data_IF_103500584383
#
_entry.id   IF_103500584383
#
_cell.length_a   1.000
_cell.length_b   1.000
_cell.length_c   1.000
_cell.angle_alpha   90.00
_cell.angle_beta   90.00
_cell.angle_gamma   90.00
#
_symmetry.space_group_name_H-M   'P 1'
#
loop_
_entity.id
_entity.type
_entity.pdbx_description
1 polymer ?
#
# COMPACT_ATOMS: atom_id res chain seq x y z
N UNK A 1 -4.51 -3.41 2.17
CA UNK A 1 -3.61 -3.20 3.41
C UNK A 1 -2.69 -4.22 3.57
N UNK A 2 -2.60 -5.29 4.06
CA UNK A 2 -1.34 -6.20 4.30
C UNK A 2 -0.84 -6.11 2.63
N UNK A 3 -1.43 -6.63 1.71
CA UNK A 3 -0.39 -6.38 0.16
C UNK A 3 0.32 -5.56 0.31
N UNK A 4 0.03 -4.34 0.77
CA UNK A 4 0.87 -2.98 0.85
C UNK A 4 2.29 -3.66 1.68
N UNK A 5 1.90 -4.12 2.77
CA UNK A 5 2.92 -4.70 3.79
C UNK A 5 3.69 -5.52 3.47
N UNK A 6 3.30 -6.46 2.58
CA UNK A 6 4.15 -7.86 1.65
C UNK A 6 4.81 -7.05 1.09
N UNK A 7 4.60 -5.97 0.17
CA UNK A 7 5.15 -5.93 -1.00
C UNK A 7 6.35 -4.79 -0.44
N UNK A 8 6.33 -3.94 0.63
CA UNK A 8 7.37 -3.13 1.49
C UNK A 8 8.04 -4.06 2.28
N UNK A 9 7.49 -5.42 2.41
CA UNK A 9 8.58 -6.13 2.92
C UNK A 9 9.60 -6.61 2.23
N UNK A 10 8.88 -6.95 0.86
CA UNK A 10 9.83 -7.51 -0.07
C UNK A 10 11.46 -6.56 -0.61
N UNK A 11 10.47 -5.63 -0.62
CA UNK A 11 11.74 -4.33 -0.70
C UNK A 11 12.98 -3.93 0.54
N UNK A 12 12.20 -3.96 1.58
CA UNK A 12 12.65 -3.76 2.70
C UNK A 12 12.30 -4.44 3.83
N UNK A 13 13.28 -5.73 4.29
CA UNK A 13 12.79 -6.78 4.69
C UNK A 13 12.58 -5.77 6.66
N UNK A 14 13.85 -5.14 7.05
CA UNK A 14 13.98 -4.77 8.05
C UNK A 14 13.51 -3.13 8.37
N UNK A 15 12.40 -2.86 7.53
CA UNK A 15 11.96 -1.19 7.20
C UNK A 15 11.74 -0.91 8.88
N UNK A 16 11.68 0.33 9.38
CA UNK A 16 11.38 1.17 10.38
C UNK A 16 9.97 0.92 10.50
N UNK A 17 8.94 1.92 11.92
CA UNK A 17 7.50 1.62 11.73
C UNK A 17 7.33 2.92 10.96
N UNK A 18 8.06 3.76 10.75
CA UNK A 18 7.66 5.04 9.83
C UNK A 18 7.70 4.59 8.18
N UNK A 19 8.83 3.65 7.93
CA UNK A 19 8.33 3.03 6.66
C UNK A 19 7.26 1.76 6.05
N UNK A 20 6.75 1.49 7.20
CA UNK A 20 5.35 0.39 7.07
C UNK A 20 4.32 1.51 7.14
N UNK A 21 3.79 2.64 8.25
CA UNK A 21 2.94 3.28 8.54
C UNK A 21 3.02 3.79 7.49
N UNK A 22 3.92 4.70 6.46
CA UNK A 22 4.03 5.73 5.30
C UNK A 22 3.49 4.70 4.47
N UNK A 23 3.83 3.39 4.34
CA UNK A 23 3.09 2.57 2.90
C UNK A 23 1.73 2.34 2.99
N UNK A 24 1.27 2.80 4.47
CA UNK A 24 -0.17 2.40 4.46
C UNK A 24 -0.88 3.79 4.47
N UNK A 25 -0.42 4.87 4.59
CA UNK A 25 -0.86 6.63 5.17
C UNK A 25 -1.91 6.92 4.25
N UNK A 26 -1.63 6.79 2.70
CA UNK A 26 -2.31 7.03 1.49
C UNK A 26 -3.60 6.87 1.54
N UNK A 27 -3.90 5.44 2.27
CA UNK A 27 -5.02 4.99 2.43
C UNK A 27 -5.57 5.46 3.65
N UNK A 28 -5.80 6.13 4.58
CA UNK A 28 -6.39 6.85 5.92
C UNK A 28 -7.19 7.79 5.24
N UNK A 29 -7.15 8.33 4.38
CA UNK A 29 -7.76 9.63 3.82
C UNK A 29 -9.23 9.30 4.19
N UNK A 30 -10.30 10.29 4.45
CA UNK A 30 -12.02 10.70 4.44
C UNK A 30 -12.55 9.63 3.35
N UNK A 31 -12.36 10.73 2.00
CA UNK A 31 -13.29 10.30 0.89
C UNK A 31 -12.38 9.83 -0.03
N UNK A 32 -13.71 9.37 -0.88
CA UNK A 32 -13.15 8.72 -2.12
C UNK A 32 -12.60 10.13 -3.42
N UNK A 33 -13.14 11.24 -3.24
CA UNK A 33 -12.36 12.22 -4.03
C UNK A 33 -10.44 12.78 -3.42
N UNK A 34 -10.83 12.87 -1.99
CA UNK A 34 -9.57 13.00 -1.37
C UNK A 34 -8.24 11.74 -1.79
N UNK A 35 -8.83 10.32 -1.84
CA UNK A 35 -8.18 9.06 -1.97
C UNK A 35 -8.03 9.34 -3.44
N UNK A 36 -8.90 9.88 -4.46
CA UNK A 36 -8.35 9.67 -5.97
C UNK A 36 -6.98 11.06 -6.27
N UNK A 37 -7.13 12.00 -5.32
CA UNK A 37 -6.19 13.16 -5.21
C UNK A 37 -5.15 12.75 -4.74
N UNK A 38 -5.05 11.98 -3.50
CA UNK A 38 -3.68 11.74 -2.86
C UNK A 38 -2.86 10.41 -3.71
N UNK A 39 -4.41 9.73 -4.23
CA UNK A 39 -3.08 8.77 -5.60
C UNK A 39 -2.96 9.03 -6.60
N UNK A 40 -2.92 9.95 -6.96
CA UNK A 40 -2.89 10.92 -8.45
C UNK A 40 -3.62 10.15 -9.02
N UNK A 41 -4.82 9.91 -9.24
CA UNK A 41 -5.76 9.03 -10.15
C UNK A 41 -6.38 10.25 -10.78
N UNK A 42 -6.15 11.47 -10.41
CA UNK A 42 -6.92 12.97 -11.10
C UNK A 42 -5.75 13.73 -12.18
N UNK A 43 -4.53 12.81 -12.31
CA UNK A 43 -3.49 13.16 -12.34
C UNK A 43 -3.35 13.16 -14.01
N UNK A 44 -3.14 14.18 -14.86
CA UNK A 44 -3.14 13.60 -16.73
C UNK A 44 -2.07 12.37 -16.87
N UNK A 45 -1.07 12.88 -16.01
CA UNK A 45 0.19 11.95 -15.81
C UNK A 45 0.64 11.32 -14.32
N UNK A 46 -0.21 10.21 -14.20
CA UNK A 46 0.12 9.51 -13.06
C UNK A 46 1.57 9.09 -12.65
N UNK A 47 1.96 8.42 -14.03
CA UNK A 47 3.49 7.98 -13.82
C UNK A 47 4.86 9.48 -13.48
N UNK A 48 4.31 10.17 -14.50
CA UNK A 48 5.17 11.60 -14.05
C UNK A 48 4.71 12.00 -12.36
N UNK A 49 3.49 12.07 -11.97
CA UNK A 49 3.44 12.65 -10.76
C UNK A 49 4.28 11.66 -9.71
N UNK A 50 4.34 10.47 -10.05
CA UNK A 50 5.31 9.62 -8.83
C UNK A 50 6.95 9.48 -9.33
N UNK A 51 7.25 9.72 -10.56
CA UNK A 51 8.72 10.45 -10.72
C UNK A 51 8.62 11.94 -10.03
N UNK A 52 8.17 12.50 -10.30
CA UNK A 52 8.24 13.98 -9.39
C UNK A 52 8.48 13.69 -7.64
N UNK A 53 7.56 12.67 -7.44
CA UNK A 53 7.33 12.48 -5.67
C UNK A 53 8.81 11.78 -5.15
N UNK A 54 9.48 10.69 -6.08
CA UNK A 54 10.35 10.09 -6.10
C UNK A 54 11.38 10.94 -6.00
N UNK A 55 11.83 12.19 -6.82
CA UNK A 55 12.72 13.32 -6.92
C UNK A 55 12.82 13.53 -5.53
N UNK A 56 11.82 14.01 -4.93
CA UNK A 56 11.78 15.15 -3.80
C UNK A 56 11.70 13.98 -2.17
N UNK A 57 11.11 12.68 -2.38
CA UNK A 57 11.40 11.91 -1.68
C UNK A 57 12.55 11.27 -1.42
N UNK A 58 13.83 12.20 -1.21
CA UNK A 58 15.19 11.95 -0.12
C UNK A 58 15.36 10.50 0.21
N UNK A 59 16.10 9.96 -0.04
CA UNK A 59 16.05 8.42 0.49
C UNK A 59 16.51 8.24 1.88
N UNK A 60 16.56 9.01 2.88
CA UNK A 60 16.55 9.14 3.89
C UNK A 60 15.27 9.29 5.14
N UNK A 61 14.55 9.67 4.38
CA UNK A 61 13.13 9.63 5.02
C UNK A 61 11.83 8.70 5.15
N UNK A 62 11.99 7.76 5.74
CA UNK A 62 11.66 6.28 6.06
C UNK A 62 9.97 6.82 5.49
N UNK A 63 9.55 7.41 5.83
CA UNK A 63 8.08 7.39 6.21
C UNK A 63 7.36 7.97 4.71
N UNK A 64 8.09 9.02 4.21
CA UNK A 64 8.24 8.87 2.66
C UNK A 64 8.20 8.64 1.25
N UNK A 65 9.27 7.54 2.18
CA UNK A 65 9.89 6.05 0.79
C UNK A 65 8.29 5.28 0.97
N UNK A 66 8.37 5.08 2.13
CA UNK A 66 6.94 4.04 2.37
C UNK A 66 5.62 4.94 1.73
N UNK A 67 5.22 5.94 1.57
CA UNK A 67 4.13 6.77 0.87
C UNK A 67 4.38 6.67 -0.98
N UNK A 68 5.98 6.55 -0.64
CA UNK A 68 5.91 6.33 -2.65
C UNK A 68 5.99 4.84 -3.08
N UNK A 69 6.51 3.91 -2.10
CA UNK A 69 6.11 2.73 -2.34
C UNK A 69 4.66 2.56 -2.83
N UNK A 70 3.69 3.01 -1.73
CA UNK A 70 2.57 2.59 -1.85
C UNK A 70 1.56 3.38 -2.87
N UNK A 71 2.08 4.45 -3.40
CA UNK A 71 1.19 4.83 -4.25
C UNK A 71 1.97 4.18 -5.85
N UNK A 72 2.86 3.58 -6.11
CA UNK A 72 3.67 3.00 -7.21
C UNK A 72 3.48 1.36 -7.10
N UNK A 73 2.84 0.76 -5.96
CA UNK A 73 2.44 -0.53 -5.96
C UNK A 73 0.35 0.04 -6.45
N UNK A 74 -0.21 0.57 -5.85
CA UNK A 74 -1.89 1.12 -6.37
C UNK A 74 -1.78 1.79 -7.23
N UNK A 75 -0.80 2.10 -8.42
CA UNK A 75 -0.35 2.42 -9.63
C UNK A 75 -0.34 1.61 -10.70
N UNK A 76 0.60 0.23 -10.19
CA UNK A 76 0.36 -1.23 -11.11
C UNK A 76 -1.18 -1.70 -9.97
N UNK A 77 -2.02 -1.94 -9.62
CA UNK A 77 -2.74 -2.12 -9.10
C UNK A 77 -3.76 -1.98 -9.63
N UNK A 78 -4.06 -0.39 -9.95
CA UNK A 78 -4.82 -0.30 -10.80
C UNK A 78 -4.80 -0.53 -12.54
N UNK A 79 -3.49 -0.61 -12.83
CA UNK A 79 -3.65 -0.92 -14.19
C UNK A 79 -3.67 -2.55 -14.69
N UNK A 80 -3.65 -3.52 -13.76
CA UNK A 80 -3.22 -4.95 -13.84
C UNK A 80 -4.22 -5.78 -13.25
N UNK A 81 -4.66 -4.98 -12.07
CA UNK A 81 -5.56 -5.71 -11.28
C UNK A 81 -7.15 -5.00 -11.28
N UNK A 82 -7.32 -3.99 -10.89
CA UNK A 82 -8.70 -3.27 -11.01
C UNK A 82 -9.61 -3.14 -12.09
N UNK A 83 -8.37 -2.94 -13.27
CA UNK A 83 -9.41 -2.75 -14.81
C UNK A 83 -9.51 -4.04 -14.82
N UNK A 84 -8.42 -4.70 -15.05
CA UNK A 84 -9.49 -6.25 -15.69
C UNK A 84 -10.57 -6.85 -14.49
N UNK A 85 -10.34 -6.97 -13.40
CA UNK A 85 -11.75 -7.43 -12.84
C UNK A 85 -13.09 -6.27 -13.08
N UNK A 86 -12.87 -5.47 -13.25
CA UNK A 86 -13.97 -4.56 -13.59
C UNK A 86 -14.76 -4.65 -14.53
N UNK A 87 -13.73 -5.09 -15.70
CA UNK A 87 -13.92 -5.59 -17.39
C UNK A 87 -14.36 -6.85 -17.26
N UNK A 88 -13.76 -8.06 -16.54
CA UNK A 88 -14.02 -9.68 -16.53
C UNK A 88 -15.42 -9.72 -15.65
N UNK A 89 -15.44 -9.12 -14.58
CA UNK A 89 -16.94 -9.62 -13.41
C UNK A 89 -17.88 -9.29 -14.19
N UNK A 90 -18.70 -10.01 -14.02
CA UNK A 90 -20.58 -10.33 -14.58
C UNK A 90 -21.71 -9.67 -14.08
N UNK A 91 -21.13 -9.75 -12.48
CA UNK A 91 -22.17 -9.60 -11.52
C UNK A 91 -22.27 -8.05 -10.98
N UNK A 92 -23.78 -7.67 -10.71
CA UNK A 92 -24.12 -6.34 -10.68
C UNK A 92 -23.71 -5.71 -8.76
N UNK A 93 -22.79 -6.71 -8.42
CA UNK A 93 -22.25 -6.17 -6.92
C UNK A 93 -20.49 -5.68 -7.03
N UNK A 94 -20.31 -6.08 -8.28
CA UNK A 94 -18.62 -6.04 -8.60
C UNK A 94 -18.08 -5.23 -7.77
N UNK A 95 -18.42 -3.71 -7.49
CA UNK A 95 -17.68 -3.27 -5.98
C UNK A 95 -17.39 -3.90 -5.02
N UNK A 96 -18.71 -4.43 -4.36
CA UNK A 96 -18.65 -5.16 -2.89
C UNK A 96 -17.75 -6.42 -3.50
N UNK A 97 -17.79 -7.06 -4.35
CA UNK A 97 -17.23 -8.28 -4.17
C UNK A 97 -15.25 -7.87 -4.47
N UNK A 98 -15.18 -7.09 -5.13
CA UNK A 98 -13.66 -6.82 -5.21
C UNK A 98 -13.02 -5.93 -3.98
N UNK A 99 -13.96 -5.27 -3.30
CA UNK A 99 -13.49 -4.85 -2.26
C UNK A 99 -13.25 -6.32 -0.70
N UNK A 100 -14.86 -7.19 -0.86
CA UNK A 100 -14.40 -8.24 0.41
C UNK A 100 -13.30 -8.88 -0.33
N UNK A 101 -13.28 -9.59 -1.50
CA UNK A 101 -12.19 -10.17 -1.88
C UNK A 101 -10.17 -9.62 -1.61
N UNK A 102 -10.02 -8.44 -1.92
CA UNK A 102 -9.16 -7.55 -1.20
C UNK A 102 -8.76 -7.74 0.14
N UNK A 103 -9.89 -7.60 1.06
CA UNK A 103 -10.37 -7.85 2.38
C UNK A 103 -9.31 -9.11 3.23
N UNK A 104 -10.59 -10.49 2.29
CA UNK A 104 -10.03 -11.38 2.66
C UNK A 104 -8.77 -11.82 2.08
N UNK A 105 -8.25 -11.66 1.29
CA UNK A 105 -6.78 -11.69 0.89
C UNK A 105 -5.87 -11.11 1.93
N UNK A 106 -6.27 -9.60 2.21
CA UNK A 106 -5.07 -9.18 3.41
C UNK A 106 -5.60 -9.88 4.75
N UNK A 107 -6.58 -10.32 5.43
CA UNK A 107 -6.49 -11.35 6.31
C UNK A 107 -5.68 -12.26 6.29
N UNK A 108 -5.95 -12.78 5.08
CA UNK A 108 -5.58 -14.25 4.94
C UNK A 108 -3.78 -13.99 5.13
N UNK A 109 -2.82 -12.99 4.58
CA UNK A 109 -1.91 -12.78 4.79
C UNK A 109 -1.38 -12.52 6.68
N UNK A 110 -2.03 -11.95 7.10
CA UNK A 110 -1.47 -11.11 8.28
C UNK A 110 -1.94 -12.35 9.28
N UNK A 111 -3.09 -14.05 8.98
CA UNK A 111 -2.62 -15.27 9.96
C UNK A 111 -1.84 -15.65 8.99
N UNK A 112 -1.18 -16.23 7.98
CA UNK A 112 -0.06 -17.03 7.48
C UNK A 112 0.98 -16.50 7.06
N UNK A 113 1.53 -15.53 7.72
CA UNK A 113 2.33 -14.83 7.73
C UNK A 113 3.37 -14.35 8.63
N UNK A 114 4.35 -15.36 9.15
CA UNK A 114 5.26 -14.58 10.68
C UNK A 114 5.58 -13.80 11.22
N UNK A 115 5.68 -12.96 9.95
CA UNK A 115 6.38 -11.18 10.14
C UNK A 115 5.28 -10.46 10.73
N UNK A 116 3.68 -10.65 10.17
CA UNK A 116 2.65 -9.69 10.37
C UNK A 116 1.92 -9.24 11.52
N UNK A 117 2.31 -9.93 12.42
CA UNK A 117 2.29 -9.30 14.44
C UNK A 117 3.66 -8.41 14.59
N UNK A 118 4.96 -8.71 14.42
CA UNK A 118 5.78 -8.28 15.02
C UNK A 118 5.65 -6.56 14.06
N UNK A 119 5.56 -6.88 12.79
CA UNK A 119 5.35 -5.87 11.78
C UNK A 119 3.87 -5.16 12.52
N UNK A 120 2.97 -5.06 13.05
CA UNK A 120 1.88 -4.40 13.30
C UNK A 120 2.08 -3.70 14.61
N UNK A 121 2.92 -4.63 15.79
CA UNK A 121 3.01 -4.46 16.85
C UNK A 121 4.01 -3.12 16.95
N UNK A 122 4.89 -2.99 16.00
CA UNK A 122 5.55 -1.98 15.37
C UNK A 122 5.23 -0.79 15.08
N UNK A 123 4.40 -1.02 14.36
CA UNK A 123 3.28 0.18 13.44
C UNK A 123 2.61 0.90 14.82
N UNK A 124 1.80 0.07 15.85
CA UNK A 124 1.38 0.51 16.72
C UNK A 124 1.79 1.35 17.90
N UNK A 125 2.80 0.40 18.11
CA UNK A 125 3.88 1.51 19.40
C UNK A 125 5.08 2.90 18.78
N UNK A 126 4.39 3.07 17.02
CA UNK A 126 5.00 4.11 16.88
C UNK A 126 4.14 5.37 17.32
N UNK A 127 4.45 6.92 17.79
CA UNK A 127 4.14 7.85 18.39
C UNK A 127 3.23 8.63 17.10
N UNK A 128 2.70 8.92 17.30
CA UNK A 128 1.59 9.14 16.23
C UNK A 128 2.50 11.33 15.36
N UNK A 129 3.03 11.70 16.69
CA UNK A 129 4.06 12.51 16.66
C UNK A 129 5.23 12.53 15.41
N UNK A 130 5.37 11.29 14.98
CA UNK A 130 6.49 11.20 14.11
C UNK A 130 6.60 10.71 13.21
N UNK A 131 4.75 10.95 12.76
CA UNK A 131 4.57 10.65 11.55
C UNK A 131 4.54 11.86 10.77
N UNK A 132 5.38 11.20 9.47
CA UNK A 132 5.36 12.26 8.12
C UNK A 132 4.29 12.77 8.00
N UNK A 133 3.98 14.01 6.37
CA UNK A 133 3.08 14.39 5.65
C UNK A 133 2.74 13.39 5.09
N UNK A 134 1.37 13.31 4.96
CA UNK A 134 0.46 12.92 3.75
C UNK A 134 -0.78 13.65 3.49
N UNK A 135 -0.86 14.26 1.89
CA UNK A 135 -1.94 15.41 1.68
C UNK A 135 -3.36 14.22 1.91
N UNK A 136 -3.82 15.07 2.74
CA UNK A 136 -5.05 15.04 2.89
C UNK A 136 -5.58 14.11 4.05
N UNK A 137 -4.79 13.59 4.94
CA UNK A 137 -4.29 12.64 6.07
C UNK A 137 -4.00 13.31 7.20
N UNK A 138 -5.16 13.37 8.49
CA UNK A 138 -4.37 13.85 9.49
C UNK A 138 -3.69 12.79 10.34
N UNK A 139 -2.87 13.12 11.33
CA UNK A 139 -2.30 11.95 12.24
C UNK A 139 -3.09 11.50 13.15
N UNK A 140 -4.22 11.78 13.95
CA UNK A 140 -5.55 11.09 14.11
C UNK A 140 -5.97 10.37 13.22
N UNK A 141 -6.74 10.77 12.09
CA UNK A 141 -7.23 9.81 11.31
C UNK A 141 -6.23 8.57 10.92
N UNK A 142 -5.35 8.77 10.74
CA UNK A 142 -4.08 7.71 10.42
C UNK A 142 -3.83 6.56 11.77
N UNK A 143 -3.86 7.21 13.23
CA UNK A 143 -4.31 6.69 14.28
C UNK A 143 -5.26 5.25 14.22
N UNK A 144 -6.26 6.37 13.90
CA UNK A 144 -7.74 5.42 13.71
C UNK A 144 -7.66 4.83 13.00
N UNK A 145 -7.12 4.72 11.78
CA UNK A 145 -7.08 3.97 10.72
C UNK A 145 -6.11 2.75 11.05
N UNK A 146 -5.24 2.71 11.24
CA UNK A 146 -4.33 1.63 11.50
C UNK A 146 -5.04 0.38 12.38
N UNK A 147 -5.96 1.18 13.42
CA UNK A 147 -6.10 0.97 15.03
C UNK A 147 -7.49 -0.23 14.33
N UNK A 148 -8.47 0.51 13.55
CA UNK A 148 -9.37 -0.39 13.15
C UNK A 148 -8.90 -1.01 12.39
N UNK A 149 -7.83 -1.00 11.28
CA UNK A 149 -7.38 -2.48 10.23
C UNK A 149 -6.60 -3.94 11.23
N UNK A 150 -6.00 -3.25 11.84
CA UNK A 150 -5.33 -4.23 13.01
C UNK A 150 -6.36 -4.97 13.66
N UNK A 151 -7.27 -4.41 14.39
CA UNK A 151 -8.16 -4.96 14.79
C UNK A 151 -9.11 -6.00 14.19
N UNK A 152 -9.41 -5.31 12.83
CA UNK A 152 -10.56 -6.56 11.79
C UNK A 152 -10.00 -7.29 11.41
N UNK A 153 -8.13 -7.14 11.29
CA UNK A 153 -7.64 -8.57 10.94
C UNK A 153 -7.29 -9.57 11.64
N UNK A 154 -7.05 -9.09 13.25
CA UNK A 154 -7.12 -9.93 14.08
C UNK A 154 -8.20 -10.97 14.25
N UNK A 155 -9.58 -10.12 14.31
CA UNK A 155 -10.89 -10.91 14.68
C UNK A 155 -11.24 -11.29 13.67
N UNK A 156 -10.55 -11.47 12.21
CA UNK A 156 -10.95 -11.83 10.98
C UNK A 156 -10.02 -13.04 10.60
N UNK A 157 -10.09 -14.33 10.66
CA UNK A 157 -9.58 -15.63 9.89
C UNK A 157 -10.73 -16.59 8.76
N UNK A 158 -10.37 -15.67 7.81
CA UNK A 158 -11.79 -16.07 7.14
C UNK A 158 -11.23 -17.05 5.48
N UNK A 159 -10.25 -17.42 5.55
CA UNK A 159 -9.31 -17.98 4.58
C UNK A 159 -8.95 -17.29 3.89
N UNK A 160 -8.41 -17.63 2.34
CA UNK A 160 -7.73 -17.12 1.23
C UNK A 160 -8.52 -16.82 0.42
N UNK A 161 -8.71 -15.78 -0.68
CA UNK A 161 -9.45 -15.25 -1.51
C UNK A 161 -9.19 -15.90 -2.77
N UNK A 162 -10.58 -16.51 -3.01
CA UNK A 162 -10.69 -17.07 -4.37
C UNK A 162 -10.37 -16.54 -6.06
N UNK A 163 -10.25 -15.09 -5.66
CA UNK A 163 -10.17 -13.96 -6.86
C UNK A 163 -8.73 -13.93 -6.58
N UNK A 164 -8.07 -13.20 -5.49
CA UNK A 164 -6.87 -13.06 -5.68
C UNK A 164 -5.80 -13.98 -4.42
N UNK A 165 -5.94 -14.99 -4.93
CA UNK A 165 -5.32 -16.12 -4.70
C UNK A 165 -3.63 -15.77 -3.98
N UNK A 166 -3.25 -16.63 -2.49
CA UNK A 166 -2.08 -16.31 -2.06
C UNK A 166 -0.93 -16.31 -3.34
N UNK A 167 -0.81 -17.42 -4.57
CA UNK A 167 -0.04 -17.21 -5.37
C UNK A 167 0.19 -16.05 -5.92
N UNK A 168 -1.18 -15.77 -6.65
CA UNK A 168 -1.18 -14.48 -7.27
C UNK A 168 -1.02 -13.09 -6.25
N UNK A 169 -0.96 -13.12 -5.13
CA UNK A 169 -0.47 -12.25 -4.73
C UNK A 169 0.70 -11.78 -4.24
N UNK A 170 1.52 -13.34 -4.31
CA UNK A 170 2.65 -13.34 -3.95
C UNK A 170 4.08 -12.72 -5.15
N UNK A 171 3.44 -13.27 -6.55
CA UNK A 171 3.80 -13.06 -8.06
C UNK A 171 3.70 -11.90 -8.28
N UNK A 172 2.53 -11.05 -7.94
CA UNK A 172 1.96 -9.45 -8.16
C UNK A 172 2.97 -8.72 -7.17
N UNK A 173 3.21 -9.23 -6.24
CA UNK A 173 4.16 -7.82 -5.37
C UNK A 173 5.80 -8.14 -5.08
N UNK A 174 5.88 -9.81 -5.63
CA UNK A 174 7.87 -9.75 -6.67
C UNK A 174 7.88 -8.92 -7.93
N UNK A 175 6.33 -9.07 -8.39
CA UNK A 175 6.78 -8.24 -9.87
C UNK A 175 6.70 -6.66 -9.06
N UNK A 176 6.13 -6.26 -8.60
CA UNK A 176 5.54 -4.88 -8.33
C UNK A 176 6.65 -4.05 -7.47
N UNK A 177 7.65 -4.84 -6.39
CA UNK A 177 9.07 -4.62 -5.76
C UNK A 177 9.94 -4.73 -6.30
N UNK A 178 10.27 -5.55 -7.59
CA UNK A 178 11.28 -5.77 -8.53
C UNK A 178 11.55 -4.34 -9.19
N UNK A 179 10.54 -4.04 -10.50
CA UNK A 179 10.03 -2.83 -10.83
C UNK A 179 10.12 -1.89 -9.94
N UNK A 180 9.56 -1.41 -8.75
CA UNK A 180 9.98 -0.40 -7.76
C UNK A 180 11.30 0.29 -7.70
N UNK A 181 11.88 -1.27 -7.29
CA UNK A 181 13.62 -1.24 -6.95
C UNK A 181 14.35 -0.44 -8.54
N UNK A 182 13.92 -1.04 -9.70
CA UNK A 182 14.31 -0.78 -10.87
C UNK A 182 14.02 1.03 -10.76
N UNK A 183 12.78 1.51 -10.65
CA UNK A 183 12.32 2.69 -10.86
C UNK A 183 13.28 3.78 -9.82
N UNK A 184 13.27 3.28 -8.33
CA UNK A 184 14.27 4.31 -7.88
C UNK A 184 15.72 4.30 -8.47
N UNK A 185 16.06 3.26 -8.42
CA UNK A 185 17.86 3.22 -9.09
C UNK A 185 17.31 4.24 -10.11
N UNK A 186 16.86 4.43 -11.46
CA UNK A 186 16.73 4.73 -12.25
C UNK A 186 16.85 6.71 -11.69
N UNK A 187 15.88 6.84 -11.07
CA UNK A 187 15.53 8.27 -10.36
C UNK A 187 16.83 8.73 -9.81
N UNK A 188 17.36 7.94 -8.91
CA UNK A 188 18.99 8.19 -8.26
C UNK A 188 19.98 8.26 -9.07
N UNK A 189 19.97 7.50 -10.27
CA UNK A 189 20.81 7.86 -11.44
C UNK A 189 20.42 9.14 -12.12
N UNK A 190 19.54 9.89 -11.99
CA UNK A 190 19.42 10.77 -13.38
C UNK A 190 19.43 11.91 -12.28
N UNK A 191 19.57 11.71 -10.75
CA UNK A 191 19.80 13.13 -10.00
C UNK A 191 21.08 12.98 -9.76
N UNK A 192 22.25 12.26 -9.88
CA UNK A 192 23.75 12.31 -10.11
C UNK A 192 24.61 12.81 -11.57
N UNK A 193 23.56 12.82 -12.30
CA UNK A 193 24.13 13.44 -13.26
C UNK A 193 23.85 15.02 -13.84
#
# INVERSE_FOLDING_TARGET
MMIHLLTARKVYKDATSLFWIGNVAPDAVNTREEKDITHFRTAENREEELYKLANKTVLNHSFEEGVLLHLYLDWWWDRQVFNRFTETYTGDDWFQTYRHEIAVASSWLFHNTDWSKPVWDSILNCSSEKYGNTPGVKADDLTAFLNRNYKWHSENNIGSSDIYTPDFIDEFTDMVSSEYSIFIKNVKSNMGA
#
